data_IF_452059574120
#
_entry.id   IF_452059574120
#
_cell.length_a   1.000
_cell.length_b   1.000
_cell.length_c   1.000
_cell.angle_alpha   90.00
_cell.angle_beta   90.00
_cell.angle_gamma   90.00
#
_symmetry.space_group_name_H-M   'P 1'
#
loop_
_entity.id
_entity.type
_entity.pdbx_description
1 polymer ?
#
# COMPACT_ATOMS: atom_id res chain seq x y z
N UNK A 1 -3.24 -17.96 -14.82
CA UNK A 1 -2.85 -19.30 -14.77
C UNK A 1 -1.35 -19.19 -13.59
N UNK A 2 -0.47 -18.64 -14.03
CA UNK A 2 0.91 -19.10 -13.20
C UNK A 2 0.91 -17.76 -12.24
N UNK A 3 0.26 -16.69 -12.22
CA UNK A 3 0.29 -15.44 -11.55
C UNK A 3 -0.72 -15.56 -10.81
N UNK A 4 -2.29 -16.02 -10.81
CA UNK A 4 -3.14 -15.95 -9.99
C UNK A 4 -2.65 -17.17 -8.78
N UNK A 5 -1.94 -17.81 -9.62
CA UNK A 5 -1.35 -19.02 -8.04
C UNK A 5 -0.29 -18.78 -7.37
N UNK A 6 0.33 -18.09 -7.48
CA UNK A 6 1.14 -17.32 -6.75
C UNK A 6 0.66 -15.86 -6.10
N UNK A 7 -0.15 -15.35 -6.04
CA UNK A 7 -0.74 -14.06 -5.79
C UNK A 7 -1.61 -14.93 -4.44
N UNK A 8 -2.56 -16.06 -5.09
CA UNK A 8 -2.73 -16.74 -3.69
C UNK A 8 -2.54 -17.83 -2.98
N UNK A 9 -1.23 -18.20 -3.22
CA UNK A 9 -0.27 -18.53 -2.30
C UNK A 9 0.33 -17.27 -1.29
N UNK A 10 0.46 -16.53 -1.59
CA UNK A 10 1.06 -15.40 -1.28
C UNK A 10 0.51 -14.91 0.10
N UNK A 11 -1.33 -14.77 -0.70
CA UNK A 11 -2.15 -14.62 0.47
C UNK A 11 -2.60 -15.15 1.37
N UNK A 12 -2.40 -16.18 1.19
CA UNK A 12 -2.74 -17.84 1.75
C UNK A 12 -2.00 -17.46 2.78
N UNK A 13 -0.09 -17.25 2.94
CA UNK A 13 1.35 -17.40 3.69
C UNK A 13 0.82 -16.11 4.55
N UNK A 14 0.45 -15.18 4.17
CA UNK A 14 -0.18 -13.54 4.70
C UNK A 14 -1.04 -13.71 5.60
N UNK A 15 -1.98 -14.32 5.64
CA UNK A 15 -2.94 -14.79 6.63
C UNK A 15 -2.51 -15.87 7.72
N UNK A 16 -2.06 -17.02 7.05
CA UNK A 16 -1.34 -17.46 8.14
C UNK A 16 -0.37 -17.29 9.29
N UNK A 17 0.57 -16.64 8.50
CA UNK A 17 1.76 -15.60 9.44
C UNK A 17 1.06 -14.54 10.01
N UNK A 18 0.28 -13.83 9.58
CA UNK A 18 -0.24 -12.38 9.78
C UNK A 18 -1.29 -11.74 10.74
N UNK A 19 -2.54 -12.94 10.31
CA UNK A 19 -3.78 -13.01 10.75
C UNK A 19 -4.03 -14.02 11.75
N UNK A 20 -3.61 -15.03 11.47
CA UNK A 20 -3.47 -16.47 12.21
C UNK A 20 -2.42 -16.67 13.42
N UNK A 21 -1.39 -15.87 13.11
CA UNK A 21 -0.03 -15.74 13.77
C UNK A 21 0.63 -16.95 13.92
N UNK A 22 0.30 -17.72 13.34
CA UNK A 22 1.33 -19.02 13.08
C UNK A 22 2.49 -19.34 12.03
N UNK A 23 2.87 -18.09 12.17
CA UNK A 23 4.41 -18.02 12.26
C UNK A 23 5.31 -18.70 12.59
N UNK A 24 6.57 -19.23 11.67
CA UNK A 24 7.68 -20.26 12.52
C UNK A 24 8.03 -19.55 13.71
N UNK A 25 8.23 -19.91 14.66
CA UNK A 25 8.81 -19.69 16.01
C UNK A 25 10.11 -19.76 15.99
N UNK A 26 10.84 -20.10 17.14
CA UNK A 26 12.12 -20.18 16.89
C UNK A 26 12.57 -21.99 16.62
N UNK A 27 11.84 -22.67 16.98
CA UNK A 27 12.00 -24.36 16.40
C UNK A 27 11.11 -24.69 15.72
N UNK A 28 10.93 -23.36 14.50
CA UNK A 28 10.22 -23.90 13.24
C UNK A 28 8.58 -24.47 13.50
N UNK A 29 8.12 -24.38 14.39
CA UNK A 29 6.20 -24.52 15.07
C UNK A 29 5.50 -23.47 14.33
N UNK A 30 4.30 -23.11 14.26
CA UNK A 30 3.12 -22.36 13.92
C UNK A 30 3.25 -21.59 15.47
N UNK A 31 3.68 -20.54 15.49
CA UNK A 31 3.82 -19.75 16.50
C UNK A 31 2.00 -20.09 17.25
N UNK A 32 0.74 -19.14 17.30
CA UNK A 32 0.13 -19.37 18.06
C UNK A 32 -0.61 -21.00 18.26
N UNK A 33 -0.70 -21.69 17.35
CA UNK A 33 -1.05 -23.19 17.49
C UNK A 33 -0.39 -24.00 18.23
N UNK A 34 1.05 -23.92 18.40
CA UNK A 34 1.64 -24.41 19.44
C UNK A 34 1.78 -23.83 20.77
N UNK A 35 0.70 -22.52 20.73
CA UNK A 35 0.66 -22.04 22.72
C UNK A 35 1.58 -20.52 22.23
N UNK A 36 2.05 -20.14 21.86
CA UNK A 36 2.83 -19.16 21.75
C UNK A 36 1.89 -18.08 22.44
N UNK A 37 2.76 -17.14 23.39
CA UNK A 37 1.72 -16.09 23.92
C UNK A 37 1.01 -14.96 23.16
N UNK A 38 -0.01 -15.18 23.82
CA UNK A 38 -0.83 -13.91 23.12
C UNK A 38 -1.20 -13.38 24.02
N UNK A 39 -1.13 -11.79 23.55
CA UNK A 39 -1.66 -10.92 24.38
C UNK A 39 -2.89 -9.57 23.36
N UNK A 40 -3.90 -9.09 24.40
CA UNK A 40 -4.88 -8.30 24.22
C UNK A 40 -4.37 -7.16 23.78
N UNK A 41 -4.91 -6.33 22.60
CA UNK A 41 -4.76 -4.98 22.18
C UNK A 41 -5.68 -4.60 21.66
N UNK A 42 -6.02 -3.56 22.25
CA UNK A 42 -6.90 -2.74 22.36
C UNK A 42 -7.17 -1.97 21.15
N UNK A 43 -6.05 -1.40 20.19
CA UNK A 43 -6.07 -0.66 18.77
C UNK A 43 -7.05 -1.82 18.12
N UNK A 44 -6.10 -2.99 17.65
CA UNK A 44 -6.74 -4.30 16.79
C UNK A 44 -8.00 -4.85 17.45
N UNK A 45 -8.65 -4.37 18.95
CA UNK A 45 -9.72 -5.90 19.18
C UNK A 45 -9.62 -6.81 18.91
N UNK A 46 -8.18 -7.46 19.14
CA UNK A 46 -7.98 -8.63 19.64
C UNK A 46 -6.31 -9.38 19.61
N UNK A 47 -6.58 -10.47 19.98
CA UNK A 47 -5.25 -10.71 20.83
C UNK A 47 -4.01 -10.46 19.69
N UNK A 48 -3.18 -10.61 20.00
CA UNK A 48 -1.86 -10.48 18.87
C UNK A 48 -0.33 -11.16 19.77
N UNK A 49 0.39 -11.68 19.07
CA UNK A 49 1.55 -11.93 19.72
C UNK A 49 2.49 -11.19 20.46
N UNK A 50 2.48 -11.65 22.09
CA UNK A 50 3.16 -11.02 22.99
C UNK A 50 4.24 -9.92 22.49
N UNK A 51 5.38 -10.18 22.22
CA UNK A 51 6.36 -9.06 21.31
C UNK A 51 5.81 -8.03 20.23
N UNK A 52 4.85 -8.25 19.87
CA UNK A 52 4.17 -7.31 18.80
C UNK A 52 3.69 -6.09 18.75
N UNK A 53 3.87 -5.40 18.40
CA UNK A 53 3.84 -3.99 18.52
C UNK A 53 2.84 -3.58 17.15
N UNK A 54 1.77 -2.69 17.60
CA UNK A 54 0.83 -2.18 16.79
C UNK A 54 1.72 -0.74 15.98
N UNK A 55 1.51 -0.48 15.02
CA UNK A 55 1.73 0.65 13.98
C UNK A 55 1.46 1.28 13.15
N UNK A 56 0.64 2.74 13.02
CA UNK A 56 0.50 3.11 11.70
C UNK A 56 1.33 3.05 10.45
N UNK A 57 0.48 2.49 9.26
CA UNK A 57 1.30 2.23 8.18
C UNK A 57 2.00 3.50 7.13
N UNK A 58 1.55 4.64 7.75
CA UNK A 58 2.18 6.10 7.03
C UNK A 58 3.46 7.03 7.56
N UNK A 59 3.35 5.85 8.98
CA UNK A 59 4.98 6.22 9.83
C UNK A 59 5.78 5.11 10.55
N UNK A 60 6.22 4.41 10.39
CA UNK A 60 7.21 3.34 10.90
C UNK A 60 8.64 2.93 10.65
N UNK A 61 8.61 2.07 11.01
CA UNK A 61 10.46 1.62 10.85
C UNK A 61 10.23 0.97 9.37
N UNK A 62 8.72 0.48 9.13
CA UNK A 62 8.62 -0.20 7.36
C UNK A 62 8.48 0.41 6.52
N UNK A 63 7.59 1.62 6.62
CA UNK A 63 6.94 2.47 5.46
C UNK A 63 6.68 4.37 6.35
N UNK A 64 6.67 4.86 5.66
CA UNK A 64 6.69 5.98 5.68
C UNK A 64 5.61 6.67 4.12
N UNK A 65 4.93 7.90 4.74
CA UNK A 65 3.62 8.43 3.68
C UNK A 65 4.79 9.45 2.55
N UNK A 66 4.33 8.92 1.34
CA UNK A 66 5.01 9.90 0.74
C UNK A 66 4.42 11.36 0.31
N UNK A 67 4.97 12.75 0.81
CA UNK A 67 4.02 13.59 0.82
C UNK A 67 4.15 14.22 -0.81
N UNK A 68 2.87 15.00 -0.76
CA UNK A 68 2.91 15.99 -2.41
C UNK A 68 4.18 16.60 -3.08
N UNK A 69 4.66 16.46 -4.09
CA UNK A 69 5.71 17.27 -4.48
C UNK A 69 6.63 16.73 -5.51
N UNK A 70 6.97 17.44 -6.63
CA UNK A 70 7.38 16.83 -8.17
C UNK A 70 8.70 17.94 -8.34
N UNK A 71 9.54 17.34 -8.95
CA UNK A 71 10.84 18.31 -8.95
C UNK A 71 10.60 19.11 -10.30
N UNK A 72 11.05 19.53 -11.20
CA UNK A 72 10.98 20.13 -12.36
C UNK A 72 11.22 19.09 -13.60
N UNK A 73 9.98 19.06 -14.52
CA UNK A 73 10.25 18.23 -15.62
C UNK A 73 10.18 18.61 -17.10
N UNK A 74 10.80 18.02 -17.76
CA UNK A 74 10.17 18.50 -19.36
C UNK A 74 8.80 18.43 -19.48
N UNK A 75 8.95 16.75 -19.72
CA UNK A 75 7.47 16.12 -20.00
C UNK A 75 7.34 14.70 -19.05
N UNK A 76 6.31 14.46 -18.69
CA UNK A 76 6.16 13.09 -18.10
C UNK A 76 4.68 12.42 -17.92
N UNK A 77 4.07 11.27 -18.19
CA UNK A 77 3.02 10.89 -18.00
C UNK A 77 2.02 11.28 -16.63
N UNK A 78 1.36 12.16 -16.13
CA UNK A 78 -0.05 11.88 -15.41
C UNK A 78 -0.62 10.59 -15.42
N UNK A 79 -1.01 9.99 -14.18
CA UNK A 79 -1.48 8.74 -14.11
C UNK A 79 -2.42 9.44 -13.07
N UNK A 80 -3.56 9.48 -12.93
CA UNK A 80 -4.87 9.91 -12.42
C UNK A 80 -5.62 8.17 -12.02
N UNK A 81 -6.29 8.72 -10.76
CA UNK A 81 -7.13 7.33 -10.45
C UNK A 81 -8.26 6.79 -11.42
N UNK A 82 -8.04 6.99 -12.12
CA UNK A 82 -9.16 6.98 -13.13
C UNK A 82 -7.91 5.77 -14.50
N UNK A 83 -7.06 6.29 -14.54
CA UNK A 83 -5.85 5.78 -15.02
C UNK A 83 -5.44 4.45 -14.78
N UNK A 84 -5.71 3.88 -13.36
CA UNK A 84 -5.25 2.89 -12.85
C UNK A 84 -6.80 1.75 -12.73
N UNK A 85 -6.27 0.80 -12.86
CA UNK A 85 -7.63 -0.26 -12.86
C UNK A 85 -6.92 -1.71 -11.78
N UNK A 86 -7.45 -1.84 -11.15
CA UNK A 86 -6.81 -3.24 -10.43
C UNK A 86 -4.91 -2.76 -10.09
N UNK A 87 -4.40 -3.30 -10.42
CA UNK A 87 -2.73 -3.06 -10.83
C UNK A 87 -2.53 -2.55 -12.03
N UNK A 88 -3.06 -2.49 -13.17
CA UNK A 88 -3.31 -2.53 -14.53
C UNK A 88 -2.86 -0.82 -14.70
N UNK A 89 -1.88 -0.07 -15.71
CA UNK A 89 -2.36 1.02 -15.67
C UNK A 89 -2.25 1.37 -17.51
N UNK A 90 -3.03 2.32 -17.92
CA UNK A 90 -3.65 2.70 -19.19
C UNK A 90 -2.44 4.15 -19.30
N UNK A 91 -2.98 4.48 -20.73
CA UNK A 91 -1.92 5.30 -21.18
C UNK A 91 -1.59 6.39 -20.46
N UNK A 92 -2.56 6.99 -19.69
CA UNK A 92 -2.43 8.19 -18.71
C UNK A 92 -2.36 9.77 -19.83
N UNK A 93 -2.14 10.79 -19.73
CA UNK A 93 -2.16 11.67 -19.95
C UNK A 93 -0.83 12.74 -19.81
N UNK A 94 -0.03 12.87 -21.19
CA UNK A 94 1.33 13.85 -21.14
C UNK A 94 1.35 15.17 -20.98
N UNK A 95 2.23 15.82 -19.39
CA UNK A 95 1.62 16.71 -19.12
C UNK A 95 3.62 17.32 -18.80
N UNK A 96 3.80 18.81 -19.20
CA UNK A 96 4.49 19.37 -18.64
C UNK A 96 4.39 19.74 -17.34
N UNK A 97 6.24 20.16 -16.95
CA UNK A 97 5.75 21.13 -15.26
C UNK A 97 4.88 21.94 -14.78
N UNK A 98 4.72 23.14 -16.03
CA UNK A 98 4.00 24.03 -15.88
C UNK A 98 2.33 24.07 -16.44
N UNK A 99 2.29 23.19 -17.26
CA UNK A 99 0.89 22.88 -17.51
C UNK A 99 -0.21 22.00 -17.15
N UNK A 100 1.02 21.15 -16.05
CA UNK A 100 0.31 19.82 -15.11
C UNK A 100 -0.84 20.38 -14.21
N UNK A 101 -2.16 19.86 -14.04
CA UNK A 101 -3.14 20.08 -13.27
C UNK A 101 -2.90 19.89 -11.37
N UNK A 102 -2.64 20.60 -10.62
CA UNK A 102 -2.37 20.84 -9.46
C UNK A 102 -2.19 19.57 -8.65
N UNK A 103 -3.49 18.54 -8.75
CA UNK A 103 -3.34 16.93 -8.83
C UNK A 103 -2.47 16.08 -9.54
N UNK A 104 -1.40 16.34 -9.86
CA UNK A 104 -0.81 15.76 -10.83
C UNK A 104 0.53 16.03 -9.64
N UNK A 105 0.64 15.63 -8.59
CA UNK A 105 1.99 15.77 -7.62
C UNK A 105 2.46 15.43 -6.55
N UNK A 106 2.15 14.02 -7.24
CA UNK A 106 2.87 12.98 -6.38
C UNK A 106 3.78 12.16 -7.34
N UNK A 107 5.76 11.98 -6.71
CA UNK A 107 6.53 11.93 -7.42
C UNK A 107 6.41 10.04 -7.11
N UNK A 108 6.05 9.00 -8.12
CA UNK A 108 6.72 7.68 -7.51
C UNK A 108 8.15 7.26 -7.61
N UNK A 109 8.73 6.71 -6.56
CA UNK A 109 9.59 6.15 -6.22
C UNK A 109 10.07 4.57 -6.03
N UNK A 110 11.38 4.07 -6.52
CA UNK A 110 11.42 2.70 -6.15
C UNK A 110 10.99 2.46 -4.84
N UNK A 111 10.77 1.10 -4.92
CA UNK A 111 10.16 0.59 -3.29
C UNK A 111 9.14 1.47 -2.56
N UNK A 112 7.84 1.80 -3.60
CA UNK A 112 6.90 2.24 -3.11
C UNK A 112 5.67 1.68 -3.78
N UNK A 113 4.33 1.32 -2.81
CA UNK A 113 3.26 1.67 -2.65
C UNK A 113 2.28 1.92 -2.43
N UNK A 114 1.21 2.43 -3.58
CA UNK A 114 0.32 3.31 -3.81
C UNK A 114 -1.07 2.57 -3.95
N UNK A 115 -2.29 3.31 -3.06
CA UNK A 115 -3.55 2.59 -3.49
C UNK A 115 -3.89 4.11 -3.23
N UNK A 116 -5.63 3.69 -4.20
CA UNK A 116 -6.28 5.13 -4.47
C UNK A 116 -7.28 5.23 -3.01
N UNK A 117 -6.97 6.46 -2.64
CA UNK A 117 -7.95 6.73 -1.47
C UNK A 117 -9.36 7.03 -1.32
N UNK A 118 -9.98 6.84 -2.71
CA UNK A 118 -11.38 6.64 -2.37
C UNK A 118 -12.18 6.00 -1.95
N UNK A 119 -13.44 5.72 -1.35
CA UNK A 119 -14.11 4.46 -0.89
C UNK A 119 -14.35 3.87 -2.44
N UNK A 120 -14.35 2.69 -1.40
CA UNK A 120 -14.75 1.08 -2.61
C UNK A 120 -14.04 1.38 -4.25
N UNK A 121 -12.44 1.78 -3.96
CA UNK A 121 -11.59 2.16 -5.15
C UNK A 121 -10.68 1.09 -4.54
N UNK A 122 -10.26 0.25 -5.42
CA UNK A 122 -9.38 -0.83 -5.20
C UNK A 122 -8.74 -0.57 -6.43
N UNK A 123 -7.30 0.09 -6.08
CA UNK A 123 -6.19 0.23 -7.45
C UNK A 123 -5.00 0.41 -6.45
N UNK A 124 -4.54 -0.46 -6.99
CA UNK A 124 -2.81 -0.43 -6.42
C UNK A 124 -1.47 -0.47 -7.34
N UNK A 125 -0.52 0.39 -7.09
CA UNK A 125 0.62 -0.10 -7.72
C UNK A 125 1.58 -0.39 -7.08
N UNK A 126 2.48 -1.02 -7.62
CA UNK A 126 3.32 -1.95 -6.73
C UNK A 126 4.56 -1.62 -7.47
N UNK A 127 5.71 -0.64 -7.01
CA UNK A 127 6.82 0.32 -7.46
C UNK A 127 8.36 -0.32 -7.12
N UNK A 128 8.54 -1.63 -7.53
CA UNK A 128 9.85 -1.92 -7.24
C UNK A 128 11.11 -1.12 -8.33
N UNK A 129 12.42 -1.66 -8.20
CA UNK A 129 13.41 -1.17 -8.82
C UNK A 129 13.16 -1.69 -10.51
N UNK A 130 12.46 -2.75 -10.31
CA UNK A 130 11.89 -3.24 -11.97
C UNK A 130 11.00 -2.36 -12.87
N UNK A 131 10.74 -1.60 -12.21
CA UNK A 131 9.38 -0.36 -12.45
C UNK A 131 10.38 0.43 -12.95
N UNK A 132 10.98 1.17 -12.72
CA UNK A 132 12.12 2.17 -13.34
C UNK A 132 11.84 2.61 -14.00
N UNK A 133 11.67 2.18 -15.12
CA UNK A 133 10.84 3.26 -16.62
C UNK A 133 9.49 3.99 -15.78
N UNK A 134 8.45 2.96 -15.65
CA UNK A 134 7.58 4.04 -14.91
C UNK A 134 7.37 5.05 -14.38
N UNK A 135 8.70 4.78 -12.74
CA UNK A 135 9.12 5.60 -12.12
C UNK A 135 9.93 6.76 -12.78
N UNK A 136 10.66 7.09 -13.54
CA UNK A 136 11.24 8.20 -14.02
C UNK A 136 10.15 8.69 -15.27
N UNK A 137 9.32 8.62 -15.48
CA UNK A 137 8.57 8.76 -17.16
C UNK A 137 6.80 9.34 -16.38
N UNK A 138 6.63 9.29 -15.18
CA UNK A 138 5.55 9.38 -14.53
C UNK A 138 4.84 10.35 -13.56
N UNK A 139 4.13 10.89 -13.02
CA UNK A 139 3.95 11.62 -11.71
C UNK A 139 2.24 11.01 -11.82
N UNK A 140 1.83 10.95 -10.38
CA UNK A 140 0.17 10.30 -9.58
C UNK A 140 -0.03 11.51 -9.49
N UNK A 141 -1.67 10.80 -9.43
CA UNK A 141 -2.60 11.95 -8.34
C UNK A 141 -2.32 11.81 -7.50
N UNK A 142 -2.61 13.27 -6.67
CA UNK A 142 -3.10 13.36 -5.06
C UNK A 142 -4.18 12.77 -4.70
N UNK A 143 -5.12 12.12 -5.79
CA UNK A 143 -6.09 10.90 -5.26
C UNK A 143 -5.62 9.77 -4.74
N UNK A 144 -4.08 9.21 -4.77
CA UNK A 144 -3.37 7.82 -4.59
C UNK A 144 -2.93 8.54 -2.94
N UNK A 145 -2.71 7.57 -2.26
CA UNK A 145 -1.69 7.66 -1.18
C UNK A 145 -0.36 6.55 -1.48
N UNK A 146 0.62 7.32 -1.16
CA UNK A 146 2.28 6.58 -1.97
C UNK A 146 2.72 6.32 -0.49
N UNK A 147 3.17 4.92 -0.31
CA UNK A 147 4.05 4.95 1.21
C UNK A 147 5.26 4.60 0.56
N UNK A 148 6.36 5.04 0.94
CA UNK A 148 7.50 4.55 0.86
C UNK A 148 8.15 3.60 1.44
N UNK A 149 8.80 2.62 1.29
CA UNK A 149 9.11 1.16 1.80
C UNK A 149 10.72 1.15 1.83
N UNK A 150 11.44 0.76 2.91
CA UNK A 150 12.52 0.01 2.36
C UNK A 150 12.69 -1.44 1.61
N UNK A 151 13.94 -1.84 1.26
CA UNK A 151 13.97 -2.71 -0.15
C UNK A 151 13.61 -4.30 0.82
N UNK A 152 13.72 -4.41 2.23
CA UNK A 152 13.20 -5.35 3.17
C UNK A 152 11.80 -5.53 3.10
N UNK A 153 11.20 -4.38 3.34
CA UNK A 153 9.49 -3.78 3.86
C UNK A 153 8.88 -4.20 2.72
N UNK A 154 9.26 -3.67 1.41
CA UNK A 154 8.33 -3.92 0.41
C UNK A 154 7.38 -4.66 -0.25
N UNK A 155 7.91 -5.86 0.03
CA UNK A 155 6.74 -6.69 -0.37
C UNK A 155 5.89 -7.28 1.08
N UNK A 156 6.50 -6.76 2.16
CA UNK A 156 5.08 -6.73 2.91
C UNK A 156 5.00 -6.02 3.51
N UNK A 157 4.87 -4.88 3.07
CA UNK A 157 3.80 -3.57 3.14
C UNK A 157 2.77 -3.81 1.39
N UNK A 158 3.12 -4.10 0.65
CA UNK A 158 2.63 -4.87 -0.51
C UNK A 158 1.50 -5.85 -0.62
N UNK A 159 1.71 -6.29 -0.05
CA UNK A 159 1.17 -8.00 0.47
C UNK A 159 -0.02 -7.20 1.76
N UNK A 160 0.54 -6.62 2.46
CA UNK A 160 -0.34 -5.84 3.39
C UNK A 160 -1.70 -4.41 2.66
N UNK A 161 -1.12 -4.22 1.71
CA UNK A 161 -2.03 -3.28 0.77
C UNK A 161 -2.98 -4.13 -0.44
N UNK A 162 -2.54 -5.48 -0.82
CA UNK A 162 -3.46 -6.10 -1.36
C UNK A 162 -4.16 -6.73 -0.77
N UNK A 163 -4.12 -7.17 0.78
CA UNK A 163 -5.17 -7.80 1.52
C UNK A 163 -6.37 -7.22 1.74
N UNK A 164 -7.62 -7.55 1.49
CA UNK A 164 -9.05 -7.67 1.51
C UNK A 164 -9.29 -6.83 2.61
N UNK A 165 -8.96 -7.28 3.98
CA UNK A 165 -8.78 -6.27 5.01
C UNK A 165 -8.26 -5.04 4.76
N UNK A 166 -7.12 -4.58 4.60
CA UNK A 166 -6.55 -3.05 3.88
C UNK A 166 -7.61 -2.37 3.22
N UNK A 167 -8.47 -2.92 2.07
CA UNK A 167 -9.16 -2.23 1.52
C UNK A 167 -10.74 -1.79 2.40
N UNK A 168 -10.97 -2.96 3.13
CA UNK A 168 -12.52 -2.38 4.47
C UNK A 168 -12.20 -1.79 5.27
N UNK A 169 -10.73 -1.69 5.70
CA UNK A 169 -10.55 -0.55 7.12
C UNK A 169 -10.21 0.80 6.38
N UNK A 170 -9.59 0.83 5.23
CA UNK A 170 -9.28 1.97 4.23
C UNK A 170 -11.20 2.78 3.70
N UNK A 171 -12.11 1.73 3.59
CA UNK A 171 -13.21 1.95 3.30
C UNK A 171 -13.81 2.72 4.50
N UNK A 172 -14.03 2.12 5.50
CA UNK A 172 -14.35 2.36 7.37
C UNK A 172 -13.74 3.77 7.27
N UNK A 173 -12.67 4.37 7.17
CA UNK A 173 -11.99 5.37 7.82
C UNK A 173 -12.79 6.65 6.30
N UNK A 174 -12.85 6.50 5.48
CA UNK A 174 -13.06 7.18 4.38
C UNK A 174 -14.15 7.71 4.96
N UNK A 175 -14.39 9.47 4.57
CA UNK A 175 -15.39 10.15 5.19
C UNK A 175 -15.42 11.33 4.27
N UNK A 176 -16.46 12.34 4.16
CA UNK A 176 -16.52 13.60 3.00
C UNK A 176 -17.99 13.71 3.10
N UNK A 177 -18.62 14.61 2.17
CA UNK A 177 -19.75 15.02 2.44
C UNK A 177 -20.59 14.71 0.46
N UNK A 178 -19.51 15.06 -0.71
CA UNK A 178 -19.22 14.67 -1.70
C UNK A 178 -18.62 13.13 -2.65
N UNK A 179 -17.76 12.75 -1.72
CA UNK A 179 -16.75 11.79 -2.39
C UNK A 179 -15.72 11.76 -0.77
N UNK A 180 -16.16 10.57 -0.55
CA UNK A 180 -15.67 9.66 0.68
C UNK A 180 -14.48 9.14 0.39
N UNK A 181 -13.45 9.24 1.32
CA UNK A 181 -11.94 9.26 1.00
C UNK A 181 -11.92 9.44 2.43
N UNK A 182 -10.28 7.98 2.68
CA UNK A 182 -9.64 8.65 3.20
C UNK A 182 -8.21 9.69 3.29
N UNK A 183 -8.10 10.13 4.53
CA UNK A 183 -7.46 11.40 5.09
C UNK A 183 -6.16 10.28 5.15
N UNK A 184 -4.56 11.37 4.84
CA UNK A 184 -3.38 10.27 4.86
C UNK A 184 -3.10 10.30 6.61
N UNK A 185 -3.85 11.18 7.23
CA UNK A 185 -3.69 11.20 8.85
C UNK A 185 -4.86 10.01 9.66
N UNK A 186 -5.20 9.62 8.66
CA UNK A 186 -6.57 8.31 10.08
C UNK A 186 -5.70 6.99 9.29
N UNK A 187 -4.72 7.10 8.11
CA UNK A 187 -3.86 5.74 8.45
C UNK A 187 -3.12 5.39 9.36
#
# INVERSE_FOLDING_TARGET
>A
MLNDNLEQQLMLLYDYWFTQFDFPDNDGNPYQTSGGKMVWNDTLKRNIPENWKVQSVISNCLSSIIKPGVEIFNTKTYLATADVKGTSISTGTIVDYDGRESRANMQPSINSVWFAKMKNSIKHLYLNKEMQPIISSSILSTGFCGLQCNEISFEYIASYVSNAYFEIHKDMLAHGATQEAVNNDDL
#
